data_IF_622733236096
#
_entry.id   IF_622733236096
#
_cell.length_a   1.000
_cell.length_b   1.000
_cell.length_c   1.000
_cell.angle_alpha   90.00
_cell.angle_beta   90.00
_cell.angle_gamma   90.00
#
_symmetry.space_group_name_H-M   'P 1'
#
loop_
_entity.id
_entity.type
_entity.pdbx_description
1 polymer ?
#
# COMPACT_ATOMS: atom_id res chain seq x y z
N UNK A 1 -14.74 -2.84 28.73
CA UNK A 1 -13.28 -3.78 28.66
C UNK A 1 -12.42 -3.58 27.85
N UNK A 2 -11.38 -4.09 28.50
CA UNK A 2 -10.58 -2.64 27.32
C UNK A 2 -9.53 -4.35 26.57
N UNK A 3 -8.37 -4.17 25.82
CA UNK A 3 -8.20 -5.07 24.72
C UNK A 3 -7.14 -4.61 23.79
N UNK A 4 -6.20 -5.61 23.27
CA UNK A 4 -5.25 -5.20 22.17
C UNK A 4 -6.07 -5.52 20.75
N UNK A 5 -6.06 -4.68 19.86
CA UNK A 5 -6.47 -5.00 18.66
C UNK A 5 -5.43 -5.98 17.94
N UNK A 6 -5.21 -6.67 17.08
CA UNK A 6 -4.86 -7.57 16.48
C UNK A 6 -3.86 -7.15 15.72
N UNK A 7 -3.81 -5.91 15.52
CA UNK A 7 -2.35 -5.24 15.16
C UNK A 7 -1.56 -4.98 16.13
N UNK A 8 -2.05 -4.16 17.39
CA UNK A 8 -0.93 -4.42 18.74
C UNK A 8 -0.36 -5.38 18.83
N UNK A 9 -1.04 -6.26 18.87
CA UNK A 9 -0.52 -7.78 18.97
C UNK A 9 0.35 -8.46 18.26
N UNK A 10 0.54 -8.68 16.99
CA UNK A 10 1.40 -8.05 16.29
C UNK A 10 2.50 -7.40 15.91
N UNK A 11 2.37 -6.09 16.50
CA UNK A 11 3.53 -5.13 16.24
C UNK A 11 3.69 -5.99 18.12
N UNK A 12 3.52 -6.18 19.14
CA UNK A 12 3.65 -6.83 20.56
C UNK A 12 5.01 -8.40 20.24
N UNK A 13 4.30 -9.06 19.38
CA UNK A 13 4.88 -10.38 19.38
C UNK A 13 5.91 -10.61 18.33
N UNK A 14 5.94 -9.57 17.43
CA UNK A 14 6.89 -9.67 15.76
C UNK A 14 6.10 -10.86 15.24
N UNK A 15 5.31 -10.61 15.18
CA UNK A 15 4.49 -11.87 14.05
C UNK A 15 3.30 -10.56 13.06
N UNK A 16 4.10 -11.38 12.02
CA UNK A 16 3.06 -11.01 10.82
C UNK A 16 1.91 -11.21 11.13
N UNK A 17 1.21 -9.87 10.91
CA UNK A 17 -0.38 -9.41 10.83
C UNK A 17 -1.26 -10.32 10.40
N UNK A 18 -0.50 -10.89 9.06
CA UNK A 18 -2.13 -11.49 8.11
C UNK A 18 -1.92 -13.41 9.47
N UNK A 19 -0.57 -13.60 9.78
CA UNK A 19 -0.34 -14.94 10.91
C UNK A 19 -1.20 -14.64 12.12
N UNK A 20 -1.13 -13.69 12.78
CA UNK A 20 -2.72 -13.19 13.67
C UNK A 20 -3.72 -13.37 13.27
N UNK A 21 -4.00 -12.75 12.25
CA UNK A 21 -5.72 -13.08 11.91
C UNK A 21 -5.73 -14.81 11.60
N UNK A 22 -4.75 -15.64 10.93
CA UNK A 22 -5.15 -16.81 10.31
C UNK A 22 -4.96 -17.55 11.49
N UNK A 23 -4.77 -17.20 12.56
CA UNK A 23 -4.23 -18.16 13.24
C UNK A 23 -5.85 -18.28 14.62
N UNK A 24 -5.60 -16.99 14.86
CA UNK A 24 -7.27 -16.66 15.32
C UNK A 24 -8.14 -17.36 14.69
N UNK A 25 -8.17 -16.92 13.49
CA UNK A 25 -9.46 -17.43 12.32
C UNK A 25 -9.80 -18.63 12.78
N UNK A 26 -8.06 -19.66 12.82
CA UNK A 26 -8.28 -21.23 12.70
C UNK A 26 -8.73 -21.41 14.16
N UNK A 27 -8.18 -21.21 15.67
CA UNK A 27 -8.91 -21.13 16.58
C UNK A 27 -10.76 -20.62 16.47
N UNK A 28 -11.29 -19.52 16.21
CA UNK A 28 -12.30 -19.37 15.82
C UNK A 28 -13.46 -20.48 14.96
N UNK A 29 -12.71 -21.32 14.08
CA UNK A 29 -13.01 -22.37 13.46
C UNK A 29 -13.13 -23.47 14.36
N UNK A 30 -11.96 -24.08 15.21
CA UNK A 30 -11.86 -25.58 16.17
C UNK A 30 -12.56 -25.15 17.37
N UNK A 31 -12.88 -23.54 18.21
CA UNK A 31 -13.25 -23.69 18.96
C UNK A 31 -13.81 -22.57 19.40
N UNK A 32 -14.71 -21.93 18.87
CA UNK A 32 -15.51 -21.00 18.78
C UNK A 32 -15.91 -20.53 20.95
N UNK A 33 -15.91 -21.26 21.64
CA UNK A 33 -16.15 -20.70 22.95
C UNK A 33 -14.92 -20.28 23.36
N UNK A 34 -13.62 -20.94 23.25
CA UNK A 34 -12.29 -20.55 23.80
C UNK A 34 -11.59 -19.25 22.61
N UNK A 35 -12.30 -19.35 21.43
CA UNK A 35 -11.96 -17.73 20.88
C UNK A 35 -12.73 -16.84 21.63
N UNK A 36 -14.04 -16.86 21.62
CA UNK A 36 -14.78 -15.92 22.15
C UNK A 36 -14.40 -15.13 23.85
N UNK A 37 -13.52 -16.55 24.91
CA UNK A 37 -12.91 -16.32 25.90
C UNK A 37 -11.78 -15.13 25.91
N UNK A 38 -11.28 -15.41 25.06
CA UNK A 38 -10.30 -13.80 24.06
C UNK A 38 -10.67 -13.38 23.59
N UNK A 39 -11.67 -13.43 22.61
CA UNK A 39 -12.11 -12.32 21.68
C UNK A 39 -13.08 -11.38 21.85
N UNK A 40 -13.23 -10.00 22.12
CA UNK A 40 -14.41 -9.40 21.75
C UNK A 40 -14.64 -8.47 21.07
N UNK A 41 -15.81 -8.16 20.74
CA UNK A 41 -16.36 -6.43 19.50
C UNK A 41 -16.11 -4.79 21.16
N UNK A 42 -15.40 -4.04 20.51
CA UNK A 42 -15.60 -2.67 21.22
C UNK A 42 -16.95 -2.20 20.54
N UNK A 43 -17.29 -1.19 21.01
CA UNK A 43 -18.42 -0.52 20.53
C UNK A 43 -18.15 -0.12 19.31
N UNK A 44 -16.85 0.15 18.83
CA UNK A 44 -16.87 0.42 17.47
C UNK A 44 -16.84 -0.81 16.56
N UNK A 45 -17.23 -1.81 16.77
CA UNK A 45 -17.79 -2.95 15.97
C UNK A 45 -15.64 -3.52 15.71
N UNK A 46 -14.89 -3.04 16.26
CA UNK A 46 -13.26 -3.64 16.30
C UNK A 46 -12.90 -4.58 17.02
N UNK A 47 -12.79 -5.97 16.19
CA UNK A 47 -12.32 -7.10 17.46
C UNK A 47 -11.14 -7.07 18.19
N UNK A 48 -11.45 -7.53 19.46
CA UNK A 48 -9.94 -6.89 20.23
C UNK A 48 -9.81 -8.49 20.94
N UNK A 49 -8.34 -8.54 21.58
CA UNK A 49 -8.26 -9.42 22.74
C UNK A 49 -8.13 -8.72 23.85
N UNK A 50 -8.78 -9.79 24.27
CA UNK A 50 -9.18 -8.55 26.30
C UNK A 50 -7.52 -8.72 26.47
N UNK A 51 -7.00 -7.56 27.58
CA UNK A 51 -5.32 -7.08 28.07
C UNK A 51 -5.38 -8.62 28.70
N UNK A 52 -6.27 -9.60 29.53
CA UNK A 52 -5.78 -10.49 30.56
C UNK A 52 -5.44 -12.20 29.53
N UNK A 53 -6.01 -11.66 28.36
CA UNK A 53 -5.41 -12.97 27.62
C UNK A 53 -4.69 -13.00 26.31
N UNK A 54 -3.91 -11.75 26.26
CA UNK A 54 -3.00 -11.45 25.46
C UNK A 54 -1.58 -12.16 25.24
N UNK A 55 -1.27 -12.57 26.23
CA UNK A 55 0.16 -13.48 26.30
C UNK A 55 -0.20 -14.51 26.33
N UNK A 56 -1.38 -15.47 26.45
CA UNK A 56 -1.78 -16.77 26.53
C UNK A 56 -2.56 -16.75 24.75
N UNK A 57 -2.45 -16.09 23.97
CA UNK A 57 -2.83 -15.63 23.06
C UNK A 57 -1.56 -15.52 21.89
N UNK A 58 -0.53 -15.19 22.21
CA UNK A 58 0.91 -14.81 21.75
C UNK A 58 1.35 -16.28 21.80
N UNK A 59 1.62 -16.69 22.82
CA UNK A 59 1.93 -18.54 23.30
C UNK A 59 1.60 -19.05 22.26
N UNK A 60 -0.07 -19.31 22.27
CA UNK A 60 -0.78 -20.01 21.04
C UNK A 60 -0.56 -19.95 19.96
N UNK A 61 -0.39 -18.49 19.36
CA UNK A 61 0.13 -18.15 17.89
C UNK A 61 1.08 -18.08 17.37
N UNK A 62 2.75 -18.46 18.37
CA UNK A 62 3.74 -18.33 18.18
C UNK A 62 4.09 -19.91 17.59
N UNK A 63 3.13 -20.52 18.58
CA UNK A 63 3.39 -22.22 18.45
C UNK A 63 3.66 -22.46 16.99
N UNK A 64 5.01 -23.26 16.80
CA UNK A 64 5.13 -23.40 15.57
C UNK A 64 4.53 -24.88 14.73
N UNK A 65 3.76 -25.24 15.62
CA UNK A 65 2.85 -26.67 15.50
C UNK A 65 1.22 -25.96 15.25
N UNK A 66 1.20 -24.97 15.39
CA UNK A 66 -0.04 -24.20 15.43
C UNK A 66 -0.46 -24.70 13.69
N UNK A 67 -2.01 -25.31 13.83
CA UNK A 67 -2.33 -25.84 12.46
C UNK A 67 -2.47 -24.33 11.29
N UNK A 68 -1.60 -24.07 10.52
CA UNK A 68 -1.90 -23.09 9.78
C UNK A 68 -2.91 -23.08 8.46
N UNK A 69 -3.44 -24.22 8.20
CA UNK A 69 -4.39 -24.41 7.09
C UNK A 69 -5.33 -25.79 8.04
N UNK A 70 -6.81 -25.16 8.29
CA UNK A 70 -7.72 -25.83 8.36
C UNK A 70 -8.53 -25.58 7.30
N UNK A 71 -8.84 -26.70 6.71
CA UNK A 71 -9.88 -26.69 5.48
C UNK A 71 -11.23 -26.72 6.39
N UNK A 72 -12.23 -25.46 6.30
CA UNK A 72 -13.26 -25.88 6.89
C UNK A 72 -14.07 -27.45 6.47
N UNK A 73 -13.80 -27.89 7.57
CA UNK A 73 -14.33 -29.40 7.41
C UNK A 73 -15.73 -28.77 7.99
N UNK A 74 -16.60 -29.26 6.99
CA UNK A 74 -18.07 -29.17 7.70
C UNK A 74 -18.82 -30.85 8.33
N UNK A 75 -18.35 -30.69 9.28
CA UNK A 75 -18.60 -31.66 10.06
C UNK A 75 -19.13 -30.93 11.69
N UNK A 76 -20.38 -30.10 11.42
CA UNK A 76 -21.46 -29.84 12.55
C UNK A 76 -21.71 -31.36 13.34
N UNK A 77 -21.30 -31.89 14.68
CA UNK A 77 -21.95 -32.93 14.88
C UNK A 77 -22.99 -32.66 15.34
N UNK A 78 -24.11 -33.08 14.75
CA UNK A 78 -25.75 -33.06 14.92
C UNK A 78 -25.98 -34.41 15.78
N UNK A 79 -25.98 -34.81 17.14
CA UNK A 79 -26.17 -35.22 17.77
C UNK A 79 -27.57 -35.64 17.30
N UNK A 80 -28.50 -36.58 17.34
CA UNK A 80 -29.50 -37.17 17.17
C UNK A 80 -30.80 -36.12 17.36
N UNK A 81 -31.32 -35.19 16.48
CA UNK A 81 -32.86 -34.49 16.95
C UNK A 81 -33.32 -34.74 15.49
N UNK A 82 -33.78 -35.65 15.06
CA UNK A 82 -34.64 -35.99 13.98
C UNK A 82 -36.22 -35.63 14.22
N UNK A 83 -36.17 -33.70 14.14
CA UNK A 83 -37.86 -33.83 14.72
C UNK A 83 -37.90 -31.80 13.89
N UNK A 84 -36.64 -31.08 13.95
CA UNK A 84 -36.62 -29.78 13.53
C UNK A 84 -35.85 -29.54 12.51
N UNK A 85 -35.33 -30.14 11.50
CA UNK A 85 -34.32 -29.97 10.77
C UNK A 85 -34.95 -29.27 8.91
N UNK A 86 -36.08 -29.65 8.75
CA UNK A 86 -36.67 -28.54 7.83
C UNK A 86 -36.39 -26.95 7.62
N UNK A 87 -37.01 -26.40 8.99
CA UNK A 87 -37.02 -25.09 8.81
C UNK A 87 -35.49 -24.56 8.80
N UNK A 88 -34.32 -25.60 10.13
CA UNK A 88 -33.52 -24.99 10.03
C UNK A 88 -32.42 -25.15 8.65
N UNK A 89 -32.64 -26.32 7.71
CA UNK A 89 -31.72 -25.96 6.25
C UNK A 89 -32.85 -25.01 5.38
N UNK A 90 -33.98 -24.44 5.57
CA UNK A 90 -34.27 -23.90 5.01
C UNK A 90 -34.05 -22.33 5.27
N UNK A 91 -33.58 -22.18 6.77
CA UNK A 91 -33.08 -20.70 7.11
C UNK A 91 -31.45 -20.52 6.31
N UNK A 92 -30.78 -21.72 6.95
CA UNK A 92 -29.52 -22.09 6.62
C UNK A 92 -29.30 -21.76 4.82
N UNK A 93 -30.08 -22.20 3.66
CA UNK A 93 -30.24 -22.18 2.44
C UNK A 93 -30.55 -20.53 1.72
N UNK A 94 -31.72 -19.93 2.46
CA UNK A 94 -31.74 -18.91 2.85
C UNK A 94 -30.44 -18.07 2.79
N UNK A 95 -29.76 -18.09 3.79
CA UNK A 95 -28.62 -17.58 4.23
C UNK A 95 -27.39 -17.77 3.58
N UNK A 96 -27.29 -18.98 2.97
CA UNK A 96 -26.50 -19.06 2.00
C UNK A 96 -26.50 -18.52 0.69
N UNK A 97 -27.67 -18.36 0.11
CA UNK A 97 -27.96 -17.23 -0.95
C UNK A 97 -28.32 -15.94 -0.80
N UNK A 98 -28.32 -15.53 0.07
CA UNK A 98 -28.27 -14.21 0.56
C UNK A 98 -26.60 -13.86 0.60
N UNK A 99 -25.63 -14.91 1.18
CA UNK A 99 -24.28 -14.34 1.08
C UNK A 99 -23.43 -14.52 0.07
N UNK A 100 -23.77 -15.59 -0.85
CA UNK A 100 -23.67 -15.60 -2.17
C UNK A 100 -23.96 -14.58 -3.03
N UNK A 101 -25.41 -14.19 -2.94
CA UNK A 101 -25.66 -12.63 -3.77
C UNK A 101 -25.13 -11.64 -3.03
N UNK A 102 -24.70 -10.79 -2.40
CA UNK A 102 -23.79 -9.79 -1.36
C UNK A 102 -22.07 -10.30 -1.50
N UNK A 103 -21.46 -11.64 -1.98
CA UNK A 103 -20.17 -12.09 -2.86
C UNK A 103 -20.51 -11.66 -4.56
N UNK A 104 -21.24 -12.28 -5.03
CA UNK A 104 -21.48 -11.64 -6.30
C UNK A 104 -21.27 -10.31 -6.70
N UNK A 105 -22.32 -9.75 -5.79
CA UNK A 105 -22.22 -7.67 -5.80
C UNK A 105 -20.64 -7.14 -5.62
N UNK A 106 -20.22 -7.96 -4.69
CA UNK A 106 -19.06 -7.49 -3.87
C UNK A 106 -18.03 -7.67 -5.16
N UNK A 107 -17.79 -9.12 -5.78
CA UNK A 107 -16.84 -8.90 -7.04
C UNK A 107 -17.32 -8.09 -8.27
N UNK A 108 -18.40 -7.60 -8.66
CA UNK A 108 -18.87 -6.81 -9.35
C UNK A 108 -18.10 -5.54 -9.20
N UNK A 109 -18.41 -4.93 -7.85
CA UNK A 109 -17.63 -3.74 -7.44
C UNK A 109 -15.97 -3.74 -7.65
N UNK A 110 -16.02 -4.60 -7.42
CA UNK A 110 -14.46 -5.21 -7.40
C UNK A 110 -13.69 -5.16 -8.40
N UNK A 111 -14.61 -5.47 -9.58
CA UNK A 111 -14.08 -5.20 -11.03
C UNK A 111 -14.12 -4.15 -11.31
N UNK A 112 -15.09 -3.81 -11.46
CA UNK A 112 -15.54 -1.87 -11.82
C UNK A 112 -14.16 -1.35 -10.94
N UNK A 113 -13.93 -1.48 -9.86
CA UNK A 113 -12.66 -0.76 -9.20
C UNK A 113 -11.36 -0.89 -9.70
N UNK A 114 -11.49 -2.16 -10.41
CA UNK A 114 -9.77 -2.82 -11.06
C UNK A 114 -9.76 -2.11 -12.17
N UNK A 115 -11.05 -1.90 -13.11
CA UNK A 115 -11.06 -1.28 -14.73
C UNK A 115 -10.60 0.09 -14.40
N UNK A 116 -11.27 1.03 -13.45
CA UNK A 116 -10.83 2.16 -13.07
C UNK A 116 -9.53 2.30 -13.02
N UNK A 117 -8.81 1.58 -11.70
CA UNK A 117 -7.55 1.67 -11.76
C UNK A 117 -7.01 1.23 -12.71
N UNK A 118 -6.75 0.25 -13.83
CA UNK A 118 -6.17 0.07 -15.15
C UNK A 118 -6.52 1.52 -15.50
N UNK A 119 -7.69 2.22 -16.47
CA UNK A 119 -7.67 3.24 -17.56
C UNK A 119 -7.21 4.51 -16.50
N UNK A 120 -7.29 4.81 -15.58
CA UNK A 120 -6.15 5.71 -14.38
C UNK A 120 -4.70 5.70 -14.57
N UNK A 121 -4.24 4.32 -14.83
CA UNK A 121 -2.86 3.77 -15.02
C UNK A 121 -2.33 4.34 -16.15
N UNK A 122 -3.20 4.12 -17.48
CA UNK A 122 -2.79 4.04 -18.64
C UNK A 122 -2.63 5.70 -18.74
N UNK A 123 -3.67 6.90 -18.44
CA UNK A 123 -4.14 7.87 -18.05
C UNK A 123 -2.86 8.84 -17.76
N UNK A 124 -2.74 8.15 -16.59
CA UNK A 124 -1.43 8.69 -15.77
C UNK A 124 0.11 8.56 -16.91
N UNK A 125 0.13 7.49 -17.37
CA UNK A 125 1.17 7.11 -18.82
C UNK A 125 0.95 7.87 -19.32
N UNK A 126 0.24 8.17 -20.41
CA UNK A 126 -0.33 9.32 -21.13
C UNK A 126 0.29 10.85 -21.11
N UNK A 127 -0.11 11.00 -19.28
CA UNK A 127 0.41 12.06 -19.04
C UNK A 127 2.15 12.44 -19.14
N UNK A 128 2.24 11.45 -18.50
CA UNK A 128 4.07 11.33 -18.20
C UNK A 128 4.63 11.20 -19.55
N UNK A 129 4.15 10.45 -20.29
CA UNK A 129 4.88 10.21 -22.14
C UNK A 129 4.80 12.30 -22.40
N UNK A 130 3.72 12.85 -22.71
CA UNK A 130 3.09 13.92 -23.09
C UNK A 130 4.59 14.95 -22.38
N UNK A 131 4.51 14.81 -20.96
CA UNK A 131 5.54 15.23 -20.19
C UNK A 131 7.08 15.72 -20.63
N UNK A 132 7.03 14.48 -21.05
CA UNK A 132 8.75 14.01 -21.54
C UNK A 132 8.38 14.62 -23.06
N UNK A 133 7.62 14.85 -23.68
CA UNK A 133 8.02 15.26 -25.29
C UNK A 133 7.63 16.65 -25.29
N UNK A 134 6.99 17.48 -24.16
CA UNK A 134 7.57 18.88 -24.19
C UNK A 134 8.71 19.38 -23.02
N UNK A 135 9.13 18.72 -22.09
CA UNK A 135 10.32 18.63 -21.52
C UNK A 135 11.41 18.03 -22.76
N UNK A 136 11.28 17.70 -23.63
CA UNK A 136 12.37 17.63 -24.76
C UNK A 136 12.95 18.94 -25.91
N UNK A 137 11.56 19.10 -26.31
CA UNK A 137 10.95 20.21 -27.21
C UNK A 137 10.94 21.67 -26.35
N UNK A 138 11.33 21.77 -24.81
CA UNK A 138 11.25 22.93 -24.00
C UNK A 138 13.37 22.95 -24.12
N UNK A 139 13.51 21.52 -23.97
CA UNK A 139 15.21 21.79 -23.68
C UNK A 139 16.17 22.61 -25.59
N UNK A 140 14.82 21.50 -26.61
CA UNK A 140 15.82 21.90 -27.59
C UNK A 140 15.51 23.61 -28.20
N UNK A 141 14.24 23.99 -27.78
CA UNK A 141 14.44 26.05 -27.68
C UNK A 141 15.28 26.31 -26.93
N UNK A 142 15.09 25.80 -25.67
CA UNK A 142 16.34 27.14 -25.20
C UNK A 142 17.53 26.72 -24.98
N UNK A 143 18.15 25.73 -26.34
CA UNK A 143 19.48 25.57 -26.91
C UNK A 143 19.52 25.85 -28.06
N UNK A 144 18.63 26.08 -28.69
CA UNK A 144 18.51 27.29 -30.23
C UNK A 144 18.54 28.83 -30.02
N UNK A 145 18.33 28.65 -28.66
CA UNK A 145 18.13 30.40 -27.94
C UNK A 145 19.66 30.73 -27.79
N UNK A 146 20.21 29.65 -27.12
CA UNK A 146 21.34 30.19 -26.62
C UNK A 146 22.96 29.82 -27.78
N UNK A 147 22.30 28.79 -28.78
CA UNK A 147 22.69 29.17 -30.41
C UNK A 147 22.92 30.23 -30.84
N UNK A 148 21.84 30.74 -31.35
CA UNK A 148 21.29 32.23 -31.85
C UNK A 148 22.17 33.33 -31.00
N UNK A 149 21.95 33.54 -29.82
CA UNK A 149 22.42 34.41 -28.59
C UNK A 149 24.34 34.08 -29.02
N UNK A 150 24.60 33.01 -29.44
CA UNK A 150 26.03 32.87 -29.30
C UNK A 150 26.42 33.57 -30.78
N UNK A 151 26.00 33.13 -32.13
CA UNK A 151 25.75 33.64 -33.58
C UNK A 151 26.05 34.98 -33.33
N UNK A 152 25.29 35.48 -32.48
CA UNK A 152 24.93 36.72 -32.79
C UNK A 152 26.35 38.30 -32.28
N UNK A 153 26.57 36.82 -31.18
CA UNK A 153 27.74 37.79 -30.45
C UNK A 153 29.21 37.53 -31.21
N UNK A 154 29.14 37.11 -31.99
CA UNK A 154 30.24 35.73 -32.84
C UNK A 154 30.74 36.95 -34.28
N UNK A 155 28.93 37.16 -34.63
CA UNK A 155 28.62 37.94 -35.83
C UNK A 155 29.08 39.84 -34.97
N UNK A 156 28.90 39.76 -34.10
CA UNK A 156 29.27 41.53 -33.42
C UNK A 156 30.75 41.27 -33.57
N UNK A 157 31.50 40.22 -33.33
CA UNK A 157 32.92 40.29 -32.88
C UNK A 157 33.86 40.28 -34.27
N UNK A 158 33.11 39.78 -35.42
CA UNK A 158 33.44 40.11 -36.64
C UNK A 158 33.44 41.07 -37.57
N UNK A 159 31.87 41.81 -36.82
CA UNK A 159 32.20 43.29 -37.49
C UNK A 159 32.54 44.41 -36.48
N UNK A 160 33.35 43.88 -35.38
CA UNK A 160 34.57 44.97 -34.85
C UNK A 160 35.88 44.47 -34.95
N UNK A 161 35.90 43.20 -35.98
CA UNK A 161 37.45 43.26 -36.42
C UNK A 161 38.06 43.82 -37.38
N UNK A 162 38.68 45.54 -36.96
CA UNK A 162 39.26 46.06 -38.02
C UNK A 162 39.70 47.17 -36.76
N UNK A 163 40.57 46.92 -35.51
CA UNK A 163 41.14 48.03 -34.81
C UNK A 163 42.54 47.32 -33.98
N UNK A 164 43.93 47.20 -34.85
CA UNK A 164 45.17 47.00 -33.77
C UNK A 164 45.62 47.58 -32.66
N UNK A 165 45.81 46.87 -31.80
CA UNK A 165 47.30 46.84 -30.79
C UNK A 165 46.78 47.87 -29.23
N UNK A 166 47.22 47.86 -28.93
CA UNK A 166 48.70 46.78 -28.32
C UNK A 166 48.97 46.07 -27.08
N UNK A 167 49.76 45.12 -26.99
CA UNK A 167 49.89 43.85 -25.75
C UNK A 167 50.68 45.12 -24.79
N UNK A 168 50.06 45.12 -23.35
CA UNK A 168 51.04 45.49 -22.46
C UNK A 168 51.08 44.03 -21.07
N UNK A 169 53.05 43.79 -21.33
CA UNK A 169 53.45 42.73 -20.56
C UNK A 169 53.09 43.09 -19.15
N UNK A 170 52.95 42.13 -18.74
CA UNK A 170 52.33 42.24 -17.09
C UNK A 170 52.96 43.36 -15.51
N UNK A 171 52.96 43.80 -15.16
CA UNK A 171 53.50 44.13 -13.93
C UNK A 171 53.49 43.60 -12.54
N UNK A 172 54.35 42.98 -11.77
CA UNK A 172 54.87 42.67 -10.34
C UNK A 172 54.48 43.76 -9.45
N UNK A 173 53.93 44.04 -8.49
CA UNK A 173 54.23 44.30 -7.20
C UNK A 173 53.68 44.04 -6.29
N UNK A 174 54.39 43.30 -5.17
CA UNK A 174 54.18 43.00 -4.00
C UNK A 174 54.48 44.04 -3.07
N UNK A 175 53.39 44.50 -2.15
CA UNK A 175 53.24 45.27 -0.74
C UNK A 175 52.02 45.44 -1.15
N UNK A 176 51.49 45.99 0.36
CA UNK A 176 51.90 46.13 1.74
C UNK A 176 50.44 46.06 2.42
N UNK A 177 50.70 45.15 3.53
CA UNK A 177 51.50 44.62 4.06
C UNK A 177 51.08 45.19 6.07
N UNK A 178 50.36 44.17 6.98
CA UNK A 178 49.97 44.87 8.09
C UNK A 178 48.70 46.20 7.78
N UNK A 179 47.81 45.85 8.50
CA UNK A 179 47.50 45.67 9.61
C UNK A 179 46.22 44.29 9.96
#
# INVERSE_FOLDING_TARGET
MEGMTFRQVSDKSDIARTTVYTRLKNIEVLNNELYNSYVFMDNNGTRRIKNEKVDEVIEIISSDNFPNNIEPSQTVQTEDVIGTDTEAIKTLTEQLEYERGRYEKLFERYTELVEQVQGNSDRLLQITENQQVIMREHKLLDNSDKVHRQEIKEQQREVIGEKEEPKKRGFWSKFIGKE
#
